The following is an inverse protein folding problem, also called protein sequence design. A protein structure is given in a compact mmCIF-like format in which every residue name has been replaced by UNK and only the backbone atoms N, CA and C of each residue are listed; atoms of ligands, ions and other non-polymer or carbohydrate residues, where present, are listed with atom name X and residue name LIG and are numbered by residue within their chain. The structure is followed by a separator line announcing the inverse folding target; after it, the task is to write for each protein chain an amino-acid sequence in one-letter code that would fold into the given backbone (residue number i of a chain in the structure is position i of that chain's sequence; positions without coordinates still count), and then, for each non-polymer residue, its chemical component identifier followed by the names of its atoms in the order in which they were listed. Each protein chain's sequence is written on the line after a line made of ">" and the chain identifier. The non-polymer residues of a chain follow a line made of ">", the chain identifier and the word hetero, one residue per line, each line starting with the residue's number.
data_IF_489984029649
#
_entry.id   IF_489984029649
#
_cell.length_a   1.000
_cell.length_b   1.000
_cell.length_c   1.000
_cell.angle_alpha   90.00
_cell.angle_beta   90.00
_cell.angle_gamma   90.00
#
_symmetry.space_group_name_H-M   'P 1'
#
loop_
_entity.id
_entity.type
_entity.pdbx_description
1 polymer ?
#
# COMPACT_ATOMS: atom_id res chain seq x y z
N UNK A 1 16.58 66.21 -13.04
CA UNK A 1 16.98 64.99 -13.97
C UNK A 1 17.19 63.81 -13.12
N UNK A 2 16.08 62.75 -12.73
CA UNK A 2 16.89 61.81 -11.74
C UNK A 2 17.25 60.82 -12.75
N UNK A 3 18.66 60.25 -12.42
CA UNK A 3 19.28 58.94 -12.33
C UNK A 3 18.32 57.80 -12.67
N UNK A 4 18.78 56.77 -13.28
CA UNK A 4 18.18 55.64 -13.72
C UNK A 4 18.91 54.72 -12.66
N UNK A 5 18.49 53.69 -12.23
CA UNK A 5 19.05 52.32 -11.67
C UNK A 5 19.84 51.44 -12.29
N UNK A 6 21.03 51.26 -11.76
CA UNK A 6 21.35 50.29 -12.18
C UNK A 6 20.81 48.99 -12.01
N UNK A 7 20.95 48.03 -13.14
CA UNK A 7 20.69 46.29 -13.02
C UNK A 7 21.83 45.66 -13.00
N UNK A 8 21.96 44.47 -12.16
CA UNK A 8 22.88 43.25 -11.85
C UNK A 8 22.98 42.88 -12.64
N UNK A 9 24.06 41.82 -13.35
CA UNK A 9 24.43 41.11 -14.52
C UNK A 9 23.89 40.35 -13.91
N UNK A 10 23.89 39.67 -15.60
CA UNK A 10 23.20 37.88 -15.84
C UNK A 10 24.08 36.71 -15.71
N UNK A 11 24.24 35.78 -14.54
CA UNK A 11 24.74 34.79 -14.34
C UNK A 11 24.63 33.38 -15.20
N UNK A 12 25.31 33.60 -16.41
CA UNK A 12 25.24 31.96 -17.04
C UNK A 12 25.73 30.73 -16.10
N UNK A 13 24.53 30.19 -16.72
CA UNK A 13 25.12 28.68 -15.73
C UNK A 13 25.75 27.85 -17.24
N UNK A 14 26.72 27.39 -16.65
CA UNK A 14 27.95 26.51 -17.53
C UNK A 14 27.31 24.80 -17.76
N UNK A 15 27.32 24.39 -18.64
CA UNK A 15 26.69 22.93 -19.13
C UNK A 15 28.15 22.35 -18.75
N UNK A 16 27.88 21.25 -17.70
CA UNK A 16 27.80 19.81 -17.40
C UNK A 16 27.71 18.83 -18.15
N UNK A 17 28.69 17.75 -18.51
CA UNK A 17 29.02 16.95 -19.59
C UNK A 17 28.26 15.54 -19.44
N UNK A 18 27.08 15.16 -20.34
CA UNK A 18 26.42 13.38 -19.79
C UNK A 18 27.39 12.46 -20.12
N UNK A 19 26.76 11.78 -19.13
CA UNK A 19 27.39 10.11 -19.63
C UNK A 19 26.88 9.21 -20.39
N UNK A 20 27.45 8.66 -21.43
CA UNK A 20 26.93 7.98 -22.29
C UNK A 20 25.92 6.72 -22.68
N UNK A 21 24.89 6.20 -22.79
CA UNK A 21 24.72 5.25 -23.79
C UNK A 21 24.37 3.34 -23.05
N UNK A 22 23.84 3.05 -22.45
CA UNK A 22 24.05 1.79 -22.56
C UNK A 22 22.15 1.00 -22.68
N UNK A 23 22.59 0.59 -23.79
CA UNK A 23 21.88 0.00 -24.75
C UNK A 23 21.58 -1.89 -24.15
N UNK A 24 19.74 -2.61 -23.95
CA UNK A 24 19.41 -3.89 -23.43
C UNK A 24 18.45 -3.94 -23.99
N UNK A 25 18.39 -4.80 -25.37
CA UNK A 25 17.53 -5.54 -25.55
C UNK A 25 16.17 -5.88 -25.28
N UNK A 26 14.82 -5.62 -25.92
CA UNK A 26 13.66 -6.63 -25.46
C UNK A 26 13.76 -8.73 -25.75
N UNK A 27 13.34 -8.84 -24.63
CA UNK A 27 13.05 -10.32 -25.02
C UNK A 27 11.52 -10.83 -24.78
N UNK A 28 11.09 -10.92 -25.57
CA UNK A 28 9.59 -11.66 -26.05
C UNK A 28 9.51 -12.63 -25.69
N UNK A 29 8.72 -13.05 -24.46
CA UNK A 29 8.33 -13.96 -23.37
C UNK A 29 7.18 -14.89 -24.21
N UNK A 30 7.17 -15.85 -25.00
CA UNK A 30 5.70 -16.98 -25.58
C UNK A 30 5.77 -17.41 -24.76
N UNK A 31 4.32 -17.47 -23.82
CA UNK A 31 3.74 -17.80 -23.65
C UNK A 31 2.99 -19.39 -23.71
N UNK A 32 3.50 -20.58 -23.48
CA UNK A 32 3.02 -21.91 -24.12
C UNK A 32 1.73 -22.56 -22.99
N UNK A 33 0.76 -22.95 -23.23
CA UNK A 33 -0.67 -23.34 -22.22
C UNK A 33 -0.22 -25.07 -22.24
N UNK A 34 0.29 -25.68 -21.20
CA UNK A 34 0.00 -27.02 -21.15
C UNK A 34 -1.39 -27.14 -20.36
N UNK A 35 -2.10 -28.02 -20.62
CA UNK A 35 -3.23 -28.35 -20.49
C UNK A 35 -3.14 -29.46 -19.48
N UNK A 36 -3.52 -29.61 -18.09
CA UNK A 36 -3.49 -30.52 -16.78
C UNK A 36 -4.73 -31.44 -16.60
N UNK A 37 -4.61 -32.74 -17.28
CA UNK A 37 -5.78 -33.81 -17.09
C UNK A 37 -6.07 -33.78 -15.37
N UNK A 38 -7.42 -33.59 -15.50
CA UNK A 38 -8.14 -34.32 -14.17
C UNK A 38 -8.15 -35.69 -14.02
N UNK A 39 -7.83 -36.25 -12.70
CA UNK A 39 -7.89 -37.63 -12.21
C UNK A 39 -8.21 -37.65 -10.49
N UNK A 40 -10.02 -37.63 -10.49
CA UNK A 40 -10.42 -37.51 -9.36
C UNK A 40 -10.09 -39.09 -8.35
N UNK A 41 -10.20 -38.88 -7.57
CA UNK A 41 -10.06 -40.28 -7.05
C UNK A 41 -10.79 -39.99 -5.32
N UNK A 42 -12.07 -40.58 -5.07
CA UNK A 42 -13.09 -39.80 -4.11
C UNK A 42 -12.41 -41.23 -2.95
N UNK A 43 -13.23 -40.50 -1.86
CA UNK A 43 -13.13 -40.94 -0.74
C UNK A 43 -13.97 -40.16 0.09
N UNK A 44 -15.18 -41.10 0.30
CA UNK A 44 -16.33 -40.89 0.86
C UNK A 44 -16.14 -41.27 2.44
N UNK A 45 -15.99 -40.29 3.47
CA UNK A 45 -16.31 -40.48 4.98
C UNK A 45 -17.90 -40.47 5.29
N UNK A 46 -18.28 -41.50 5.92
CA UNK A 46 -19.22 -42.24 6.58
C UNK A 46 -19.23 -41.19 7.47
N UNK A 47 -20.82 -40.67 7.71
CA UNK A 47 -21.37 -39.97 8.91
C UNK A 47 -22.50 -40.93 9.65
N UNK A 48 -22.24 -40.67 10.93
CA UNK A 48 -23.16 -41.57 11.86
C UNK A 48 -23.82 -40.82 12.86
N UNK A 49 -25.35 -40.49 13.08
CA UNK A 49 -25.81 -39.77 13.82
C UNK A 49 -26.20 -40.50 15.14
N UNK A 50 -27.00 -39.87 16.66
CA UNK A 50 -27.39 -40.04 17.46
C UNK A 50 -26.33 -40.38 18.53
N UNK A 51 -26.91 -40.31 19.68
CA UNK A 51 -28.11 -40.02 20.47
C UNK A 51 -27.73 -38.80 21.33
N UNK A 52 -29.09 -38.00 21.81
CA UNK A 52 -29.99 -37.17 22.75
C UNK A 52 -29.79 -37.81 24.22
N UNK A 53 -29.28 -37.29 25.31
CA UNK A 53 -29.33 -37.50 26.91
C UNK A 53 -30.26 -36.03 27.51
N UNK A 54 -31.19 -35.98 28.13
CA UNK A 54 -31.86 -34.83 28.76
C UNK A 54 -30.88 -34.80 29.93
N UNK A 55 -30.26 -34.24 30.92
CA UNK A 55 -29.58 -34.07 32.04
C UNK A 55 -31.40 -33.48 33.00
N UNK A 56 -31.67 -33.74 34.15
CA UNK A 56 -33.00 -33.47 34.98
C UNK A 56 -32.01 -32.09 36.25
N UNK A 57 -32.94 -31.61 37.05
CA UNK A 57 -32.18 -30.27 37.50
C UNK A 57 -32.39 -31.17 39.08
N UNK A 58 -31.39 -31.23 40.06
CA UNK A 58 -31.85 -31.48 41.07
C UNK A 58 -31.61 -29.90 42.05
N UNK A 59 -32.74 -29.80 42.61
CA UNK A 59 -33.00 -28.88 43.67
C UNK A 59 -32.40 -29.60 44.83
N UNK A 60 -31.58 -28.56 45.86
CA UNK A 60 -31.59 -28.70 47.20
C UNK A 60 -31.66 -27.26 47.80
N UNK A 61 -32.25 -27.24 49.04
CA UNK A 61 -32.35 -26.09 49.50
C UNK A 61 -31.85 -26.16 50.82
N UNK A 62 -31.89 -24.81 51.29
CA UNK A 62 -30.92 -24.79 52.95
C UNK A 62 -29.77 -25.30 53.35
N UNK A 63 -28.93 -24.47 54.21
CA UNK A 63 -28.93 -23.83 55.19
C UNK A 63 -28.30 -22.91 55.35
N UNK A 64 -28.99 -21.42 56.33
CA UNK A 64 -28.36 -20.54 57.39
C UNK A 64 -26.92 -20.85 58.00
N UNK A 65 -25.95 -19.87 57.98
CA UNK A 65 -25.11 -19.42 59.11
C UNK A 65 -23.04 -19.71 59.26
N UNK A 66 -22.86 -18.47 59.08
CA UNK A 66 -20.99 -18.74 59.75
C UNK A 66 -20.88 -18.98 61.02
N UNK A 67 -19.73 -19.26 61.38
CA UNK A 67 -18.65 -18.86 61.22
C UNK A 67 -17.23 -19.61 61.51
N UNK A 68 -15.96 -18.74 61.43
CA UNK A 68 -14.99 -19.44 61.98
C UNK A 68 -13.53 -19.83 61.39
N UNK A 69 -12.93 -18.88 61.34
CA UNK A 69 -11.29 -19.57 61.67
C UNK A 69 -10.95 -20.77 62.54
N UNK A 70 -9.82 -21.17 62.07
CA UNK A 70 -8.71 -22.24 63.05
C UNK A 70 -7.69 -21.94 62.15
N UNK A 71 -6.70 -21.05 63.02
CA UNK A 71 -5.07 -21.42 63.26
C UNK A 71 -4.73 -22.65 63.57
N UNK A 72 -4.18 -23.32 62.82
CA UNK A 72 -3.55 -24.07 62.98
C UNK A 72 -1.91 -24.49 62.59
N UNK A 73 -0.98 -24.44 63.32
CA UNK A 73 0.49 -24.55 63.15
C UNK A 73 0.31 -25.98 62.96
N UNK A 74 0.84 -26.38 61.82
CA UNK A 74 1.78 -28.23 62.09
C UNK A 74 3.01 -28.33 61.18
N UNK A 75 4.17 -28.01 61.96
CA UNK A 75 5.77 -28.19 60.88
C UNK A 75 5.36 -29.78 60.98
N UNK A 76 4.89 -30.28 59.17
CA UNK A 76 5.59 -31.91 58.99
C UNK A 76 6.51 -31.29 58.15
N UNK A 77 8.14 -31.52 58.48
CA UNK A 77 9.37 -31.55 57.50
C UNK A 77 9.45 -32.74 56.73
N UNK A 78 8.93 -32.46 55.73
CA UNK A 78 8.70 -33.45 54.39
C UNK A 78 10.16 -33.12 54.05
N UNK A 79 10.91 -34.16 54.19
CA UNK A 79 12.63 -34.33 53.17
C UNK A 79 12.43 -34.34 51.92
N UNK A 80 12.02 -33.18 50.84
CA UNK A 80 12.17 -33.20 49.49
C UNK A 80 13.57 -33.75 49.30
N UNK A 81 14.17 -34.65 48.81
CA UNK A 81 15.56 -34.92 47.84
C UNK A 81 14.98 -33.98 46.69
N UNK A 82 15.93 -33.30 46.25
CA UNK A 82 15.97 -31.88 45.24
C UNK A 82 16.59 -33.22 43.67
N UNK A 83 15.08 -33.52 43.37
CA UNK A 83 15.45 -34.10 42.48
C UNK A 83 15.24 -33.03 41.28
N UNK A 84 16.69 -32.88 40.74
CA UNK A 84 16.97 -31.80 40.20
C UNK A 84 16.32 -31.88 38.86
N UNK A 85 15.70 -32.49 38.24
CA UNK A 85 14.86 -31.80 37.03
C UNK A 85 14.30 -30.43 36.61
N UNK A 86 15.57 -29.59 36.63
CA UNK A 86 15.01 -28.27 36.12
C UNK A 86 14.64 -28.44 34.46
N UNK A 87 13.58 -29.01 34.43
CA UNK A 87 12.68 -28.49 33.16
C UNK A 87 12.22 -26.87 33.55
N UNK A 88 12.73 -26.27 32.90
CA UNK A 88 12.67 -24.53 32.55
C UNK A 88 11.61 -24.72 31.74
N UNK A 89 10.86 -24.24 32.41
CA UNK A 89 9.59 -23.51 31.48
C UNK A 89 9.31 -22.85 30.97
N UNK A 90 10.46 -23.36 29.11
CA UNK A 90 10.12 -22.55 28.14
C UNK A 90 8.67 -21.91 27.78
N UNK A 91 9.29 -20.16 28.02
CA UNK A 91 7.91 -19.56 27.45
C UNK A 91 7.75 -20.10 26.10
N UNK A 92 6.51 -20.26 25.92
CA UNK A 92 5.36 -21.08 24.60
C UNK A 92 5.90 -19.47 23.42
N UNK A 93 5.47 -19.02 24.00
CA UNK A 93 6.21 -17.96 22.65
C UNK A 93 7.61 -18.28 21.91
N UNK A 94 8.36 -18.38 22.84
CA UNK A 94 10.19 -18.91 22.40
C UNK A 94 10.29 -20.42 21.72
N UNK A 95 9.28 -21.44 22.24
CA UNK A 95 9.00 -22.53 21.67
C UNK A 95 8.51 -22.54 19.87
N UNK A 96 7.38 -21.43 19.96
CA UNK A 96 6.71 -21.04 18.39
C UNK A 96 7.85 -20.29 18.06
N UNK A 97 8.74 -19.45 18.27
CA UNK A 97 9.50 -19.31 17.35
C UNK A 97 10.73 -20.31 16.86
N UNK A 98 11.29 -20.85 17.70
CA UNK A 98 12.21 -21.78 17.36
C UNK A 98 11.42 -22.81 16.42
N UNK A 99 10.47 -23.23 16.75
CA UNK A 99 9.62 -23.85 15.69
C UNK A 99 9.33 -23.08 14.32
N UNK A 100 8.87 -21.73 13.85
CA UNK A 100 8.66 -20.85 12.77
C UNK A 100 9.71 -20.93 12.38
N UNK A 101 11.24 -20.87 12.84
CA UNK A 101 12.24 -20.72 12.53
C UNK A 101 12.75 -21.83 11.95
N UNK A 102 12.80 -22.91 12.39
CA UNK A 102 12.98 -23.82 12.28
C UNK A 102 12.34 -24.43 10.54
N UNK A 103 11.34 -24.08 10.32
CA UNK A 103 10.05 -24.26 9.36
C UNK A 103 10.52 -23.81 8.02
N UNK A 104 10.91 -22.21 8.19
CA UNK A 104 11.82 -21.30 7.25
C UNK A 104 13.06 -21.09 7.11
N UNK A 105 13.96 -22.47 7.67
CA UNK A 105 15.13 -22.03 7.52
C UNK A 105 15.48 -23.00 5.69
N UNK A 106 15.48 -22.08 4.62
CA UNK A 106 15.64 -22.62 3.06
C UNK A 106 16.75 -22.85 2.94
N UNK A 107 17.03 -24.16 2.80
CA UNK A 107 18.50 -24.55 2.46
C UNK A 107 19.58 -23.73 1.67
N UNK A 108 19.67 -22.76 1.99
CA UNK A 108 20.94 -21.82 1.43
C UNK A 108 22.17 -22.84 0.54
N UNK A 109 22.35 -23.20 -0.41
CA UNK A 109 23.39 -23.54 -1.59
C UNK A 109 25.10 -22.95 -0.74
N UNK A 110 25.50 -24.27 -0.84
CA UNK A 110 26.54 -23.73 -0.28
C UNK A 110 27.96 -22.89 -0.69
N UNK A 111 28.59 -21.72 -0.15
CA UNK A 111 29.21 -20.52 -0.59
C UNK A 111 30.20 -21.12 -1.63
N UNK A 112 29.85 -20.70 -3.03
CA UNK A 112 30.80 -20.75 -4.24
C UNK A 112 32.02 -20.39 -3.57
N UNK A 113 33.33 -21.31 -3.83
CA UNK A 113 34.23 -21.05 -3.65
C UNK A 113 34.82 -19.94 -5.06
N UNK A 114 35.75 -18.97 -4.42
CA UNK A 114 36.25 -18.27 -5.43
C UNK A 114 37.10 -18.58 -6.91
N UNK A 115 36.91 -19.95 -6.86
CA UNK A 115 38.03 -20.89 -8.13
C UNK A 115 36.77 -21.44 -9.26
N UNK A 116 35.19 -21.05 -8.50
CA UNK A 116 34.54 -21.76 -9.57
C UNK A 116 34.65 -21.77 -10.76
N UNK A 117 34.26 -22.36 -11.91
CA UNK A 117 34.09 -21.61 -13.13
C UNK A 117 32.96 -21.09 -13.28
N UNK A 118 33.33 -19.81 -14.41
CA UNK A 118 32.05 -19.31 -15.05
C UNK A 118 31.00 -20.27 -15.62
N UNK A 119 30.74 -21.44 -15.46
CA UNK A 119 29.81 -22.43 -15.63
C UNK A 119 29.37 -22.54 -14.39
N UNK A 120 29.47 -23.34 -13.26
CA UNK A 120 29.58 -23.46 -11.83
C UNK A 120 28.35 -22.08 -11.43
N UNK A 121 29.10 -21.25 -11.78
CA UNK A 121 28.41 -19.48 -11.01
C UNK A 121 26.87 -19.85 -11.74
N UNK A 122 27.00 -19.65 -13.12
CA UNK A 122 25.97 -19.96 -13.55
C UNK A 122 24.60 -20.77 -13.17
N UNK A 123 25.13 -21.90 -13.01
CA UNK A 123 24.50 -22.78 -12.88
C UNK A 123 23.76 -23.08 -10.94
N UNK A 124 24.54 -22.19 -10.41
CA UNK A 124 24.65 -21.85 -8.90
C UNK A 124 23.27 -20.47 -8.74
N UNK A 125 23.53 -19.51 -9.83
CA UNK A 125 22.73 -18.54 -9.70
C UNK A 125 21.17 -18.82 -10.64
N UNK A 126 21.08 -19.89 -10.92
CA UNK A 126 20.00 -20.58 -11.66
C UNK A 126 18.89 -21.62 -11.07
N UNK A 127 19.77 -22.04 -9.93
CA UNK A 127 19.79 -22.89 -8.52
C UNK A 127 18.85 -21.60 -7.36
N UNK A 128 19.82 -20.63 -7.36
CA UNK A 128 19.34 -19.23 -6.72
C UNK A 128 17.89 -19.06 -6.77
N UNK A 129 18.04 -18.80 -8.29
CA UNK A 129 16.47 -18.35 -8.75
C UNK A 129 15.47 -18.91 -8.64
N UNK A 130 15.54 -20.94 -8.70
CA UNK A 130 14.56 -21.60 -8.44
C UNK A 130 14.37 -21.64 -7.43
N UNK A 131 15.24 -21.71 -6.12
CA UNK A 131 15.20 -21.42 -4.36
C UNK A 131 13.98 -20.45 -4.48
N UNK A 132 14.29 -19.04 -4.87
CA UNK A 132 13.53 -17.77 -4.98
C UNK A 132 11.96 -17.86 -5.28
N UNK A 133 11.86 -18.64 -6.50
CA UNK A 133 10.72 -19.26 -7.05
C UNK A 133 9.77 -20.04 -5.87
N UNK A 134 10.64 -20.80 -5.28
CA UNK A 134 9.72 -21.93 -4.42
C UNK A 134 9.55 -21.24 -3.05
N UNK A 135 10.35 -20.65 -2.27
CA UNK A 135 10.24 -19.72 -1.11
C UNK A 135 8.82 -18.97 -1.50
N UNK A 136 8.77 -18.14 -2.60
CA UNK A 136 7.44 -17.38 -2.97
C UNK A 136 6.67 -18.09 -3.37
N UNK A 137 6.34 -18.90 -3.81
CA UNK A 137 5.23 -19.91 -3.71
C UNK A 137 4.72 -20.07 -2.37
N UNK A 138 5.80 -20.80 -1.62
CA UNK A 138 4.99 -21.38 -0.21
C UNK A 138 4.61 -19.48 0.76
N UNK A 139 5.28 -18.73 0.14
CA UNK A 139 5.00 -17.91 1.51
C UNK A 139 4.01 -16.90 0.83
N UNK A 140 3.07 -17.01 -0.72
CA UNK A 140 1.59 -17.38 -0.86
C UNK A 140 0.46 -18.03 -0.67
N UNK A 141 1.16 -19.63 -0.47
CA UNK A 141 0.33 -20.60 0.44
C UNK A 141 0.06 -20.07 2.10
N UNK A 142 1.13 -19.69 2.97
CA UNK A 142 0.63 -19.55 3.67
C UNK A 142 0.21 -18.12 4.11
N UNK A 143 -0.07 -17.19 3.28
CA UNK A 143 -0.86 -16.25 2.79
C UNK A 143 -2.16 -16.04 2.82
N UNK A 144 -2.29 -17.18 1.73
CA UNK A 144 -3.81 -17.93 1.48
C UNK A 144 -3.95 -18.41 2.47
N UNK A 145 -3.45 -19.45 3.54
CA UNK A 145 -3.98 -20.01 4.48
C UNK A 145 -4.63 -19.01 5.80
N UNK A 146 -3.52 -18.23 5.98
CA UNK A 146 -3.36 -17.12 7.40
C UNK A 146 -5.02 -16.20 7.12
N UNK A 147 -5.28 -15.64 5.47
CA UNK A 147 -6.56 -14.92 5.25
C UNK A 147 -7.83 -16.04 4.92
N UNK A 148 -7.89 -17.57 5.11
CA UNK A 148 -8.80 -18.57 5.49
C UNK A 148 -8.88 -18.51 6.93
N UNK A 149 -7.82 -18.77 7.77
CA UNK A 149 -7.93 -18.88 9.19
C UNK A 149 -8.49 -17.41 9.50
N UNK A 150 -8.37 -16.31 9.35
CA UNK A 150 -8.97 -15.22 9.63
C UNK A 150 -10.62 -15.14 9.11
N UNK A 151 -11.01 -15.35 8.25
CA UNK A 151 -12.52 -15.53 8.07
C UNK A 151 -12.99 -16.40 8.10
N UNK A 152 -12.66 -17.51 9.01
CA UNK A 152 -13.11 -18.94 9.97
C UNK A 152 -12.96 -17.81 10.88
N UNK A 153 -12.15 -17.74 11.83
CA UNK A 153 -12.51 -16.68 13.33
C UNK A 153 -13.41 -15.52 12.69
N UNK A 154 -13.83 -14.69 11.98
CA UNK A 154 -14.81 -13.70 11.87
C UNK A 154 -15.99 -14.54 11.66
N UNK A 155 -16.29 -15.45 10.92
CA UNK A 155 -17.32 -16.38 10.98
C UNK A 155 -17.88 -17.09 12.27
N UNK A 156 -16.65 -16.98 13.04
CA UNK A 156 -16.94 -17.94 14.63
C UNK A 156 -17.56 -16.71 14.90
N UNK A 157 -16.90 -15.76 15.45
CA UNK A 157 -17.53 -14.51 15.88
C UNK A 157 -18.69 -13.94 15.86
N UNK A 158 -19.04 -13.99 14.45
CA UNK A 158 -20.42 -13.39 13.62
C UNK A 158 -21.31 -14.22 13.65
N UNK A 159 -21.11 -16.35 14.18
CA UNK A 159 -22.06 -16.92 15.00
C UNK A 159 -21.93 -17.37 16.22
N UNK A 160 -21.15 -16.51 16.78
CA UNK A 160 -21.08 -16.07 18.47
C UNK A 160 -22.27 -14.97 18.56
N UNK A 161 -22.16 -13.68 17.93
CA UNK A 161 -22.95 -12.81 17.78
C UNK A 161 -24.34 -13.05 17.22
N UNK A 162 -24.62 -13.71 16.26
CA UNK A 162 -26.20 -14.35 15.81
C UNK A 162 -26.62 -15.38 16.99
N UNK A 163 -26.33 -15.15 18.53
CA UNK A 163 -27.32 -15.64 19.13
C UNK A 163 -28.15 -15.13 19.05
N UNK A 164 -29.24 -16.21 18.52
CA UNK A 164 -30.56 -15.82 17.68
C UNK A 164 -30.96 -14.76 18.77
N UNK A 165 -31.39 -14.21 17.62
CA UNK A 165 -32.57 -13.36 18.24
C UNK A 165 -33.93 -13.81 19.71
N UNK A 166 -32.95 -13.95 20.75
CA UNK A 166 -33.67 -14.75 21.91
C UNK A 166 -35.54 -14.40 21.58
N UNK A 167 -36.48 -15.31 20.68
CA UNK A 167 -37.69 -14.76 20.99
C UNK A 167 -38.27 -14.21 22.12
N UNK A 168 -38.59 -13.12 22.57
CA UNK A 168 -38.67 -12.88 23.46
C UNK A 168 -39.04 -13.46 24.53
N UNK A 169 -38.42 -13.67 25.30
CA UNK A 169 -39.02 -14.69 26.42
C UNK A 169 -39.79 -14.23 27.48
N UNK A 170 -40.89 -14.33 26.43
CA UNK A 170 -42.37 -13.84 26.75
C UNK A 170 -42.26 -14.41 28.59
N UNK A 171 -42.16 -13.93 29.24
CA UNK A 171 -41.88 -13.68 30.88
C UNK A 171 -43.70 -14.03 30.91
N UNK A 172 -43.98 -15.47 31.00
CA UNK A 172 -45.13 -15.89 31.26
C UNK A 172 -45.15 -15.75 32.83
N UNK A 173 -46.69 -14.65 32.38
CA UNK A 173 -47.10 -14.23 34.21
C UNK A 173 -47.45 -15.53 35.46
N UNK A 174 -47.24 -16.52 34.58
CA UNK A 174 -47.92 -17.95 35.31
C UNK A 174 -47.86 -17.80 36.95
N UNK A 175 -46.93 -16.57 37.84
CA UNK A 175 -47.15 -16.72 38.98
C UNK A 175 -46.80 -15.40 39.64
N UNK A 176 -47.59 -14.71 39.76
CA UNK A 176 -48.01 -13.21 40.20
C UNK A 176 -47.11 -13.07 41.50
N UNK A 177 -45.91 -13.38 41.80
CA UNK A 177 -45.22 -12.62 42.73
C UNK A 177 -45.41 -11.08 42.86
N UNK A 178 -46.33 -10.58 43.77
CA UNK A 178 -46.42 -9.06 43.83
C UNK A 178 -44.95 -8.22 43.53
N UNK A 179 -44.68 -7.81 43.19
CA UNK A 179 -43.65 -7.11 43.02
C UNK A 179 -43.68 -6.20 44.12
N UNK A 180 -42.47 -6.62 45.05
CA UNK A 180 -42.03 -5.21 45.92
C UNK A 180 -42.31 -3.77 45.47
N UNK A 181 -42.51 -2.98 46.45
CA UNK A 181 -42.26 -1.95 46.25
C UNK A 181 -40.72 -1.13 45.12
N UNK A 182 -40.02 -2.33 45.77
CA UNK A 182 -38.56 -1.27 45.22
C UNK A 182 -38.45 -1.92 44.07
N UNK A 183 -38.50 -3.41 44.13
CA UNK A 183 -38.70 -4.22 42.61
C UNK A 183 -39.40 -3.41 41.39
N UNK A 184 -40.32 -2.66 41.99
CA UNK A 184 -41.60 -1.75 40.55
C UNK A 184 -41.00 -0.59 40.32
N UNK A 185 -40.31 0.06 41.43
CA UNK A 185 -39.48 1.72 41.16
C UNK A 185 -38.25 1.22 40.07
N UNK A 186 -37.15 0.14 40.64
CA UNK A 186 -36.42 -0.21 39.83
C UNK A 186 -36.78 -0.64 38.10
N UNK A 187 -37.55 -1.45 37.89
CA UNK A 187 -38.54 -1.70 36.23
C UNK A 187 -38.50 -0.26 36.25
N UNK A 188 -39.44 0.60 36.73
CA UNK A 188 -39.73 1.86 36.19
C UNK A 188 -38.80 2.85 35.66
N UNK A 189 -37.69 2.45 36.42
CA UNK A 189 -35.66 3.41 36.23
C UNK A 189 -35.46 2.80 35.09
N UNK A 190 -35.12 1.42 35.30
CA UNK A 190 -34.72 0.70 34.26
C UNK A 190 -35.56 1.02 32.78
N UNK A 191 -36.87 1.44 32.93
CA UNK A 191 -37.85 1.74 31.25
C UNK A 191 -37.59 3.19 31.00
N UNK A 192 -37.20 4.22 32.23
CA UNK A 192 -36.95 5.33 31.56
C UNK A 192 -35.10 5.90 31.30
N UNK A 193 -34.78 4.66 31.76
CA UNK A 193 -32.96 4.73 31.48
C UNK A 193 -33.26 3.81 29.94
N UNK A 194 -34.04 3.28 29.50
CA UNK A 194 -33.78 2.33 28.14
C UNK A 194 -34.35 3.37 26.96
N UNK A 195 -35.72 4.02 27.90
CA UNK A 195 -35.87 5.49 26.61
C UNK A 195 -35.04 5.93 26.64
N UNK A 196 -34.54 7.08 27.30
CA UNK A 196 -33.07 7.73 27.42
C UNK A 196 -32.03 7.27 26.39
N UNK A 197 -31.59 6.08 26.80
CA UNK A 197 -30.22 5.66 26.03
C UNK A 197 -31.14 5.27 24.68
N UNK A 198 -32.25 4.72 24.11
CA UNK A 198 -33.10 4.71 22.99
C UNK A 198 -33.18 6.10 22.19
N UNK A 199 -33.29 7.42 22.44
CA UNK A 199 -33.45 8.44 22.02
C UNK A 199 -31.74 8.98 21.61
N UNK A 200 -31.59 9.30 22.66
CA UNK A 200 -29.87 9.38 22.40
C UNK A 200 -29.28 8.60 21.03
N UNK A 201 -29.17 7.16 21.22
CA UNK A 201 -28.82 6.45 20.00
C UNK A 201 -29.38 6.61 18.93
N UNK A 202 -31.13 7.32 18.59
CA UNK A 202 -31.40 7.84 17.40
C UNK A 202 -31.36 9.05 16.78
N UNK A 203 -30.64 9.99 18.38
CA UNK A 203 -29.96 11.27 17.72
C UNK A 203 -28.60 11.59 17.26
N UNK A 204 -27.95 10.66 18.22
CA UNK A 204 -26.65 9.98 17.48
C UNK A 204 -26.33 9.19 15.67
N UNK A 205 -27.44 8.44 15.80
CA UNK A 205 -27.34 7.81 14.82
C UNK A 205 -28.27 8.62 13.30
N UNK A 206 -29.06 9.49 14.14
CA UNK A 206 -29.54 11.05 12.56
C UNK A 206 -28.14 11.32 12.33
N UNK A 207 -27.43 11.91 13.49
CA UNK A 207 -26.49 13.05 13.17
C UNK A 207 -25.01 12.46 12.88
N UNK A 208 -24.96 11.49 13.10
CA UNK A 208 -23.19 11.05 13.01
C UNK A 208 -23.30 10.24 11.29
N UNK A 209 -24.69 9.61 11.48
CA UNK A 209 -24.62 8.59 10.21
C UNK A 209 -25.05 9.57 8.62
N UNK A 210 -25.88 10.85 9.27
CA UNK A 210 -25.77 12.02 8.24
C UNK A 210 -24.44 12.67 8.11
N UNK A 211 -23.71 13.07 8.77
CA UNK A 211 -22.48 13.44 8.94
C UNK A 211 -21.46 12.91 7.68
N UNK A 212 -21.40 11.27 8.39
CA UNK A 212 -20.65 10.58 7.51
C UNK A 212 -21.09 9.88 6.44
N UNK A 213 -22.07 10.04 5.93
CA UNK A 213 -22.87 10.28 4.93
C UNK A 213 -21.92 11.05 3.81
N UNK A 214 -22.64 12.00 4.16
CA UNK A 214 -21.70 13.21 3.38
C UNK A 214 -20.65 13.73 3.65
N UNK A 215 -19.59 13.11 4.82
CA UNK A 215 -18.42 13.13 4.36
C UNK A 215 -17.61 12.17 3.88
N UNK A 216 -18.15 10.69 3.61
CA UNK A 216 -17.64 10.06 2.53
C UNK A 216 -18.19 10.47 0.93
N UNK A 217 -19.65 11.13 0.86
CA UNK A 217 -19.82 11.33 -0.76
C UNK A 217 -19.14 12.70 -1.01
N UNK A 218 -18.57 13.09 -0.27
CA UNK A 218 -17.34 14.68 -0.83
C UNK A 218 -16.09 14.22 -0.63
N UNK A 219 -15.72 12.86 -0.08
CA UNK A 219 -14.62 12.13 -0.20
C UNK A 219 -14.45 11.22 -1.69
N UNK A 220 -15.91 10.83 -1.95
CA UNK A 220 -15.74 10.51 -3.63
C UNK A 220 -15.81 11.16 -4.78
N UNK A 221 -16.35 12.32 -3.93
CA UNK A 221 -16.12 13.71 -5.25
C UNK A 221 -14.90 14.46 -5.58
N UNK A 222 -14.06 14.45 -4.16
CA UNK A 222 -13.13 14.84 -4.29
C UNK A 222 -12.19 13.41 -5.15
N UNK A 223 -11.98 12.67 -4.70
CA UNK A 223 -11.45 11.32 -5.44
C UNK A 223 -11.35 11.66 -7.16
N UNK A 224 -12.89 11.37 -7.32
CA UNK A 224 -13.16 11.84 -8.86
C UNK A 224 -12.41 13.16 -9.52
N UNK A 225 -12.52 14.44 -8.74
CA UNK A 225 -12.27 15.46 -9.00
C UNK A 225 -10.58 15.33 -9.56
N UNK A 226 -9.92 14.82 -8.56
CA UNK A 226 -8.14 14.94 -8.53
C UNK A 226 -7.82 13.49 -9.68
N UNK A 227 -8.67 12.45 -9.52
CA UNK A 227 -8.19 11.44 -11.25
C UNK A 227 -8.72 12.20 -12.38
N UNK A 228 -9.50 13.45 -12.62
CA UNK A 228 -9.83 14.02 -13.47
C UNK A 228 -8.36 15.04 -13.84
N UNK A 229 -8.56 16.04 -12.80
CA UNK A 229 -7.08 16.20 -13.07
C UNK A 229 -5.63 15.15 -12.75
N UNK A 230 -5.19 14.04 -12.92
CA UNK A 230 -4.61 13.39 -13.17
C UNK A 230 -4.37 12.80 -14.44
N UNK A 231 -5.34 12.77 -14.96
CA UNK A 231 -5.80 12.44 -16.49
C UNK A 231 -5.41 14.02 -17.27
N UNK A 232 -5.74 15.04 -16.71
CA UNK A 232 -5.14 16.40 -17.95
C UNK A 232 -4.29 16.86 -17.38
N UNK A 233 -3.40 16.68 -16.68
CA UNK A 233 -1.71 16.35 -16.62
C UNK A 233 -1.21 15.51 -17.06
N UNK A 234 -1.61 14.67 -16.95
CA UNK A 234 -1.15 13.31 -17.94
C UNK A 234 -1.14 13.36 -19.51
N UNK A 235 -2.31 13.74 -20.07
CA UNK A 235 -2.71 14.34 -21.26
C UNK A 235 -1.52 15.31 -21.81
N UNK A 236 -1.58 16.25 -20.97
CA UNK A 236 -0.54 17.70 -21.59
C UNK A 236 0.69 17.02 -21.09
N UNK A 237 1.22 16.74 -20.39
CA UNK A 237 2.42 15.92 -20.69
C UNK A 237 3.10 15.08 -21.91
N UNK A 238 1.88 13.90 -22.07
CA UNK A 238 2.19 13.16 -23.46
C UNK A 238 1.74 13.86 -24.55
N UNK A 239 1.46 15.11 -24.88
CA UNK A 239 1.03 15.98 -25.49
C UNK A 239 2.68 17.21 -25.62
N UNK A 240 2.80 17.79 -24.75
CA UNK A 240 4.52 18.22 -24.43
C UNK A 240 5.63 17.14 -24.62
N UNK A 241 5.39 16.16 -24.77
CA UNK A 241 6.41 14.83 -25.10
C UNK A 241 6.49 14.60 -26.55
N UNK A 242 4.92 14.09 -27.19
CA UNK A 242 5.19 14.65 -28.86
C UNK A 242 5.81 15.80 -29.09
N UNK A 243 5.41 17.22 -28.81
CA UNK A 243 5.94 18.27 -29.40
C UNK A 243 7.72 18.34 -29.35
N UNK A 244 7.86 17.82 -28.02
CA UNK A 244 9.71 18.02 -27.89
C UNK A 244 10.35 16.60 -28.80
N UNK A 245 9.74 15.89 -29.56
CA UNK A 245 10.08 14.10 -30.08
C UNK A 245 9.85 15.38 -31.68
N UNK A 246 8.84 15.52 -32.25
CA UNK A 246 8.31 16.42 -33.09
C UNK A 246 9.46 17.65 -33.62
N UNK A 247 10.01 18.51 -32.53
CA UNK A 247 11.13 19.32 -32.55
C UNK A 247 12.46 18.57 -32.75
N UNK A 248 12.48 17.66 -32.05
CA UNK A 248 14.26 17.08 -32.55
C UNK A 248 14.00 16.64 -33.78
N UNK A 249 13.18 15.83 -34.07
CA UNK A 249 12.92 15.35 -35.49
C UNK A 249 13.17 16.22 -36.93
N UNK A 250 12.65 17.69 -36.38
CA UNK A 250 13.00 18.61 -37.08
C UNK A 250 14.31 18.91 -37.14
N UNK A 251 14.95 19.26 -36.26
CA UNK A 251 16.65 19.88 -35.94
C UNK A 251 17.36 19.06 -37.13
N UNK A 252 17.01 17.48 -36.42
CA UNK A 252 17.99 15.90 -37.18
C UNK A 252 17.82 16.14 -38.45
N UNK A 253 16.46 16.39 -39.16
CA UNK A 253 16.34 16.59 -40.83
C UNK A 253 17.05 17.93 -40.88
N UNK A 254 17.22 18.83 -40.71
CA UNK A 254 17.86 20.24 -40.98
C UNK A 254 19.10 20.27 -40.70
N UNK A 255 19.90 19.54 -39.91
CA UNK A 255 21.37 18.94 -40.01
C UNK A 255 21.49 17.95 -40.94
N UNK A 256 20.96 16.82 -41.28
CA UNK A 256 21.06 16.45 -42.37
C UNK A 256 21.20 16.78 -43.89
N UNK A 257 20.16 18.22 -44.13
CA UNK A 257 20.28 18.48 -45.19
C UNK A 257 20.95 19.63 -45.06
N UNK A 258 21.99 20.41 -44.30
CA UNK A 258 23.27 21.19 -44.03
C UNK A 258 24.26 20.02 -44.31
N UNK A 259 24.38 19.05 -43.73
CA UNK A 259 25.37 18.26 -44.02
C UNK A 259 25.19 17.95 -45.35
N UNK A 260 24.54 17.21 -46.23
CA UNK A 260 24.20 16.83 -47.30
C UNK A 260 25.07 18.62 -48.18
N UNK A 261 24.69 19.42 -47.97
CA UNK A 261 24.57 20.89 -48.64
C UNK A 261 26.29 21.20 -48.63
N UNK A 262 26.71 20.84 -47.30
CA UNK A 262 28.56 21.07 -46.96
C UNK A 262 29.20 19.96 -48.25
N UNK A 263 28.79 19.30 -48.24
CA UNK A 263 29.61 17.57 -48.73
C UNK A 263 29.05 18.11 -50.31
N UNK A 264 28.17 18.76 -50.55
CA UNK A 264 27.87 19.36 -52.11
C UNK A 264 29.24 20.33 -52.65
N UNK A 265 29.39 21.25 -51.73
CA UNK A 265 29.78 22.41 -51.74
C UNK A 265 31.71 22.00 -51.69
N UNK A 266 31.77 21.04 -50.65
CA UNK A 266 33.17 20.47 -50.69
C UNK A 266 33.68 19.72 -52.16
N UNK A 267 32.46 18.61 -52.92
CA UNK A 267 32.64 18.18 -53.67
C UNK A 267 32.59 19.53 -55.43
N UNK A 268 31.98 20.19 -55.33
CA UNK A 268 32.17 21.05 -56.21
C UNK A 268 33.80 21.80 -56.03
N UNK A 269 34.00 21.98 -55.05
CA UNK A 269 35.37 23.03 -54.69
C UNK A 269 36.84 21.59 -55.02
N UNK A 270 37.03 20.28 -55.00
CA UNK A 270 37.15 19.62 -55.44
C UNK A 270 37.44 19.33 -57.12
N UNK A 271 36.21 19.43 -57.65
CA UNK A 271 36.22 19.64 -59.20
C UNK A 271 36.72 20.59 -59.83
N UNK A 272 36.77 22.33 -59.63
CA UNK A 272 37.18 23.40 -59.67
C UNK A 272 38.82 23.33 -60.22
N UNK A 273 39.55 22.60 -59.09
CA UNK A 273 40.87 22.67 -58.92
C UNK A 273 41.45 21.84 -60.01
N UNK A 274 40.98 20.90 -61.07
CA UNK A 274 41.64 20.13 -61.67
C UNK A 274 41.85 20.56 -63.06
N UNK A 275 41.71 21.98 -63.16
CA UNK A 275 42.18 22.41 -64.75
C UNK A 275 43.53 22.85 -65.02
N UNK A 276 44.42 23.26 -63.76
CA UNK A 276 45.66 23.97 -63.73
C UNK A 276 46.91 22.81 -63.85
N UNK A 277 46.61 21.25 -63.68
CA UNK A 277 47.62 20.30 -63.04
C UNK A 277 47.35 19.25 -64.64
N UNK A 278 46.18 19.66 -65.29
CA UNK A 278 46.60 19.19 -66.79
C UNK A 278 47.12 19.16 -67.73
N UNK A 279 47.97 20.62 -67.85
CA UNK A 279 49.18 20.85 -68.38
C UNK A 279 50.48 20.33 -68.02
N UNK A 280 50.76 20.40 -66.24
CA UNK A 280 51.81 19.66 -66.13
C UNK A 280 52.15 17.96 -66.45
N UNK A 281 50.82 17.13 -66.56
CA UNK A 281 50.50 15.53 -66.44
C UNK A 281 50.96 15.54 -68.30
N UNK A 282 50.43 16.28 -68.88
CA UNK A 282 50.67 15.61 -70.22
C UNK A 282 52.21 15.57 -70.79
N UNK A 283 52.83 16.58 -69.91
CA UNK A 283 54.63 16.15 -70.08
C UNK A 283 55.67 15.38 -69.73
N UNK A 284 54.51 14.60 -68.95
CA UNK A 284 55.46 13.20 -68.01
C UNK A 284 55.25 11.85 -68.49
N UNK A 285 54.02 11.69 -69.43
CA UNK A 285 53.27 10.37 -70.19
C UNK A 285 53.70 9.78 -71.02
N UNK A 286 54.93 10.57 -71.75
CA UNK A 286 55.84 10.14 -72.63
C UNK A 286 56.78 9.26 -72.70
N UNK A 287 57.48 8.53 -71.59
CA UNK A 287 58.59 8.21 -71.21
C UNK A 287 58.56 7.11 -70.66
N UNK A 288 57.61 6.47 -70.39
CA UNK A 288 57.12 5.54 -69.15
C UNK A 288 56.05 4.10 -70.16
N UNK A 289 56.38 3.44 -70.99
CA UNK A 289 56.20 2.00 -71.86
C UNK A 289 57.26 1.31 -70.95
N UNK A 290 56.27 -0.37 -71.07
CA UNK A 290 56.64 -1.13 -70.26
C UNK A 290 56.90 -1.60 -68.84
N UNK A 291 56.29 -2.36 -68.29
CA UNK A 291 56.20 -3.48 -68.16
C UNK A 291 55.29 -4.58 -67.35
N UNK A 292 54.77 -5.70 -66.84
CA UNK A 292 54.46 -6.41 -66.19
C UNK A 292 52.75 -5.88 -65.55
N UNK A 293 52.85 -7.41 -66.67
CA UNK A 293 50.75 -7.96 -66.15
C UNK A 293 50.98 -8.89 -65.12
N UNK A 294 50.15 -9.71 -64.92
CA UNK A 294 49.23 -10.58 -63.80
C UNK A 294 47.94 -10.43 -63.07
N UNK A 295 46.98 -11.03 -63.15
CA UNK A 295 46.05 -11.80 -62.25
C UNK A 295 45.47 -10.88 -61.19
N UNK A 296 44.51 -10.81 -60.83
CA UNK A 296 43.66 -11.64 -60.53
C UNK A 296 41.89 -11.40 -61.17
N UNK A 297 41.35 -12.56 -61.29
CA UNK A 297 39.96 -13.24 -61.65
C UNK A 297 39.51 -13.02 -60.34
N UNK A 298 38.83 -12.19 -59.81
CA UNK A 298 37.75 -12.85 -58.51
C UNK A 298 36.35 -12.52 -58.90
N UNK A 299 35.38 -13.37 -59.17
CA UNK A 299 34.05 -13.67 -59.26
C UNK A 299 33.54 -12.02 -58.49
N UNK A 300 32.43 -11.67 -58.75
CA UNK A 300 31.46 -10.81 -58.03
C UNK A 300 30.12 -11.49 -58.54
N UNK A 301 29.77 -12.16 -57.76
CA UNK A 301 28.34 -12.63 -57.66
C UNK A 301 26.89 -11.54 -56.65
N UNK A 302 27.18 -10.69 -57.97
CA UNK A 302 25.37 -10.54 -57.98
C UNK A 302 24.23 -11.29 -57.35
N UNK A 303 23.46 -10.93 -56.17
CA UNK A 303 21.68 -11.36 -56.04
C UNK A 303 21.87 -11.22 -54.30
N UNK A 304 20.87 -10.05 -54.23
CA UNK A 304 20.67 -10.20 -52.84
C UNK A 304 19.67 -8.99 -52.26
N UNK A 305 18.92 -8.09 -53.04
CA UNK A 305 18.22 -6.98 -52.76
C UNK A 305 16.94 -7.52 -52.57
N UNK A 306 17.25 -7.89 -51.08
CA UNK A 306 15.52 -8.12 -50.39
C UNK A 306 14.73 -6.45 -49.84
N UNK A 307 14.14 -6.54 -50.77
CA UNK A 307 12.91 -5.52 -50.68
C UNK A 307 11.68 -6.29 -49.82
N UNK A 308 12.32 -5.97 -48.57
CA UNK A 308 11.14 -6.36 -47.48
C UNK A 308 10.28 -4.90 -48.20
N UNK A 309 8.92 -5.74 -48.56
CA UNK A 309 7.96 -4.67 -48.87
C UNK A 309 7.36 -4.48 -47.39
N UNK A 310 6.82 -2.39 -47.87
CA UNK A 310 5.94 -2.16 -46.62
C UNK A 310 5.40 -3.05 -46.89
N UNK A 311 3.98 -3.50 -45.39
CA UNK A 311 2.52 -4.42 -45.21
C UNK A 311 1.84 -2.42 -45.75
N UNK A 312 1.62 -2.86 -46.79
CA UNK A 312 -0.03 -1.86 -47.06
C UNK A 312 -0.73 -1.85 -45.62
N UNK A 313 -1.02 -0.83 -45.33
CA UNK A 313 -1.81 -0.57 -44.96
C UNK A 313 -3.08 -0.72 -45.13
N UNK A 314 -3.65 -1.77 -44.18
CA UNK A 314 -5.43 -1.54 -45.00
C UNK A 314 -5.94 -0.53 -44.77
N UNK A 315 -6.67 0.15 -45.91
CA UNK A 315 -7.48 1.25 -46.21
C UNK A 315 -8.85 0.30 -45.52
N UNK A 316 -9.14 1.22 -43.93
CA UNK A 316 -10.40 0.44 -43.91
C UNK A 316 -11.01 2.29 -44.11
N UNK A 317 -11.50 1.51 -44.96
CA UNK A 317 -12.87 2.03 -45.50
C UNK A 317 -13.73 3.40 -44.71
N UNK A 318 -14.10 4.10 -45.59
CA UNK A 318 -15.22 5.12 -44.71
C UNK A 318 -16.36 4.60 -43.72
N UNK A 319 -16.39 5.29 -42.26
CA UNK A 319 -17.97 6.23 -41.75
C UNK A 319 -18.64 5.05 -41.66
N UNK A 320 -19.51 5.24 -40.42
CA UNK A 320 -20.08 6.42 -40.49
C UNK A 320 -20.25 6.99 -38.72
N UNK A 321 -20.45 8.55 -39.20
CA UNK A 321 -21.39 9.19 -37.87
C UNK A 321 -21.95 8.32 -36.66
N UNK A 322 -21.82 8.69 -35.28
CA UNK A 322 -22.40 8.78 -34.33
C UNK A 322 -24.23 9.44 -34.96
N UNK A 323 -24.71 8.39 -35.43
CA UNK A 323 -25.84 8.59 -35.71
C UNK A 323 -26.62 8.71 -34.68
N UNK A 324 -27.51 10.16 -33.57
CA UNK A 324 -28.73 10.24 -33.31
C UNK A 324 -29.57 9.25 -33.33
N UNK A 325 -29.75 9.07 -31.84
CA UNK A 325 -30.96 8.22 -31.25
C UNK A 325 -31.74 9.34 -30.08
N UNK A 326 -31.95 10.03 -31.17
CA UNK A 326 -33.58 10.69 -29.85
C UNK A 326 -34.37 9.17 -29.95
N UNK A 327 -35.21 8.96 -28.49
CA UNK A 327 -36.33 8.54 -28.61
C UNK A 327 -36.40 7.46 -28.01
N UNK A 328 -36.66 7.21 -26.50
CA UNK A 328 -37.85 7.08 -25.87
C UNK A 328 -37.51 7.12 -24.27
N UNK A 329 -38.28 8.06 -23.46
CA UNK A 329 -39.20 7.96 -23.04
C UNK A 329 -39.73 6.70 -22.29
N UNK A 330 -39.55 7.26 -20.86
CA UNK A 330 -40.57 7.09 -19.42
C UNK A 330 -40.24 7.85 -18.34
N UNK A 331 -40.75 9.00 -17.78
CA UNK A 331 -42.58 9.04 -18.05
C UNK A 331 -42.71 7.65 -16.68
N UNK A 332 -42.51 8.37 -15.65
CA UNK A 332 -43.18 8.31 -14.18
C UNK A 332 -42.81 9.28 -13.10
N UNK A 333 -43.49 10.42 -13.44
CA UNK A 333 -44.64 10.88 -12.58
C UNK A 333 -44.11 11.03 -10.93
N UNK A 334 -44.62 12.39 -10.50
CA UNK A 334 -45.49 13.00 -9.12
C UNK A 334 -44.60 12.21 -8.02
N UNK A 335 -43.72 13.25 -7.50
CA UNK A 335 -44.01 13.42 -6.28
C UNK A 335 -43.56 14.68 -5.14
N UNK A 336 -44.43 15.61 -6.42
CA UNK A 336 -44.74 16.98 -5.77
C UNK A 336 -46.06 16.85 -4.92
N UNK A 337 -46.02 16.88 -3.55
CA UNK A 337 -46.46 17.56 -2.24
C UNK A 337 -45.84 17.01 -1.48
N UNK A 338 -44.85 18.58 -0.82
CA UNK A 338 -45.32 18.68 0.60
C UNK A 338 -44.99 19.99 1.23
N UNK A 339 -45.79 20.94 1.03
CA UNK A 339 -45.36 22.45 0.97
C UNK A 339 -45.95 21.87 2.71
N UNK A 340 -45.44 21.87 3.76
CA UNK A 340 -45.40 22.44 4.94
C UNK A 340 -45.18 23.20 5.64
N UNK A 341 -45.48 24.01 5.17
CA UNK A 341 -46.26 25.72 6.21
C UNK A 341 -45.12 25.84 7.18
N UNK A 342 -44.60 26.77 7.14
CA UNK A 342 -43.63 27.85 8.01
C UNK A 342 -44.92 28.64 9.10
N UNK A 343 -45.04 27.50 9.74
CA UNK A 343 -46.08 28.35 10.64
C UNK A 343 -44.90 29.09 11.95
N UNK A 344 -44.97 30.18 11.98
CA UNK A 344 -44.39 31.27 13.30
C UNK A 344 -44.88 30.69 13.91
N UNK A 345 -44.28 30.22 15.15
CA UNK A 345 -44.37 30.35 16.63
C UNK A 345 -43.28 31.18 17.47
N UNK A 346 -43.40 32.03 17.25
CA UNK A 346 -43.71 33.14 18.27
C UNK A 346 -43.43 32.87 19.85
N UNK A 347 -42.58 33.43 20.26
CA UNK A 347 -42.28 34.03 21.52
C UNK A 347 -43.04 33.31 22.92
N UNK A 348 -41.88 32.08 23.08
CA UNK A 348 -41.39 31.60 24.37
C UNK A 348 -40.50 32.03 25.60
N UNK A 349 -40.08 33.08 26.19
CA UNK A 349 -39.37 33.97 26.61
C UNK A 349 -39.57 32.78 28.05
N UNK A 350 -38.30 32.10 27.92
CA UNK A 350 -38.17 31.25 29.16
C UNK A 350 -36.72 32.13 30.22
N UNK A 351 -37.52 32.78 31.08
CA UNK A 351 -36.62 33.34 31.92
C UNK A 351 -35.55 32.63 32.50
N UNK A 352 -34.50 32.58 32.29
CA UNK A 352 -33.11 31.36 32.53
C UNK A 352 -32.76 32.71 34.03
N UNK A 353 -32.72 32.12 35.06
CA UNK A 353 -32.57 32.43 36.47
C UNK A 353 -31.41 32.85 36.32
N UNK A 354 -30.70 33.60 36.79
CA UNK A 354 -28.87 34.25 37.24
C UNK A 354 -28.55 33.20 37.44
N UNK A 355 -27.74 32.31 36.68
CA UNK A 355 -26.72 31.27 37.04
C UNK A 355 -25.71 32.53 38.15
N UNK A 356 -25.38 31.82 39.69
CA UNK A 356 -24.85 32.38 40.64
C UNK A 356 -23.47 32.73 40.15
N UNK A 357 -22.31 33.49 39.54
CA UNK A 357 -21.17 33.37 40.22
C UNK A 357 -20.58 32.90 40.91
N UNK A 358 -20.55 31.61 41.20
CA UNK A 358 -19.47 30.55 41.89
C UNK A 358 -18.31 31.09 41.72
N UNK A 359 -17.27 32.15 42.23
CA UNK A 359 -16.03 32.20 42.24
C UNK A 359 -15.12 31.12 42.77
N UNK A 360 -14.95 30.31 42.25
CA UNK A 360 -14.27 28.64 42.63
C UNK A 360 -13.06 29.06 42.01
N UNK A 361 -11.86 29.66 42.13
CA UNK A 361 -10.90 30.51 42.62
C UNK A 361 -9.82 29.26 42.82
N UNK A 362 -9.51 27.94 42.51
CA UNK A 362 -8.61 26.93 42.29
C UNK A 362 -7.74 26.73 40.62
N UNK A 363 -7.27 27.64 40.39
CA UNK A 363 -6.30 27.22 39.23
C UNK A 363 -5.47 26.19 39.38
N UNK A 364 -5.24 25.03 40.18
CA UNK A 364 -4.53 23.97 40.07
C UNK A 364 -4.29 23.75 38.37
N UNK A 365 -3.18 24.47 37.97
CA UNK A 365 -2.87 24.25 36.69
C UNK A 365 -1.66 22.82 36.80
N UNK A 366 -2.31 21.95 37.15
CA UNK A 366 -1.74 20.57 36.50
C UNK A 366 -1.28 20.65 35.04
N UNK A 367 -0.07 21.18 34.67
CA UNK A 367 0.50 21.42 34.15
C UNK A 367 0.48 19.52 33.37
N UNK A 368 -0.73 19.12 32.88
CA UNK A 368 -0.54 17.84 32.32
C UNK A 368 0.64 17.18 31.36
N UNK A 369 1.68 16.67 32.66
CA UNK A 369 3.29 16.35 32.01
C UNK A 369 3.21 16.23 30.96
N UNK A 370 3.56 16.92 29.84
CA UNK A 370 4.34 15.98 28.15
C UNK A 370 4.36 14.91 28.57
N UNK A 371 3.98 13.80 28.36
CA UNK A 371 4.37 12.29 28.04
C UNK A 371 5.75 12.55 26.95
N UNK A 372 6.63 12.20 27.32
CA UNK A 372 8.22 12.88 26.35
C UNK A 372 7.83 11.43 25.32
N UNK A 373 7.77 11.72 24.30
CA UNK A 373 8.14 11.02 22.67
C UNK A 373 9.67 10.20 23.16
N UNK A 374 9.63 9.10 23.35
CA UNK A 374 10.99 7.70 23.37
C UNK A 374 11.98 7.66 22.00
N UNK A 375 10.87 6.88 21.23
CA UNK A 375 11.33 6.89 19.80
C UNK A 375 9.83 6.57 18.92
N UNK A 376 10.44 6.12 17.64
CA UNK A 376 9.23 6.19 16.82
C UNK A 376 9.85 4.47 16.06
N UNK A 377 8.29 4.14 16.41
CA UNK A 377 8.50 2.51 15.84
C UNK A 377 8.24 2.09 14.41
N UNK A 378 7.80 3.34 13.49
CA UNK A 378 7.43 3.25 12.08
C UNK A 378 6.48 4.38 11.71
N UNK A 379 6.48 4.13 10.50
CA UNK A 379 5.44 5.17 9.36
C UNK A 379 4.72 4.70 8.57
N UNK A 380 3.60 5.78 8.56
CA UNK A 380 2.45 5.25 7.51
C UNK A 380 2.16 6.43 6.70
N UNK A 381 1.14 5.61 5.55
CA UNK A 381 0.35 6.72 5.08
C UNK A 381 -0.71 6.48 4.75
N UNK A 382 -1.30 7.55 6.21
CA UNK A 382 -2.84 7.36 6.27
C UNK A 382 -3.62 7.86 4.69
N UNK A 383 -5.35 7.39 4.59
CA UNK A 383 -5.85 7.42 3.84
C UNK A 383 -5.82 8.64 2.96
N UNK A 384 -5.35 9.85 3.60
CA UNK A 384 -5.86 11.11 2.66
C UNK A 384 -4.37 11.45 2.98
N UNK A 385 -2.71 10.99 2.22
CA UNK A 385 -1.84 11.71 2.56
C UNK A 385 -1.18 12.27 3.01
N UNK A 386 -1.74 11.68 4.62
CA UNK A 386 -0.85 12.72 5.61
C UNK A 386 -0.54 10.99 6.38
N UNK A 387 1.05 12.25 6.67
CA UNK A 387 2.09 10.97 7.22
C UNK A 387 2.02 10.69 8.52
N UNK A 388 1.54 9.97 9.48
CA UNK A 388 1.46 8.98 10.63
C UNK A 388 2.54 8.80 10.98
N UNK A 389 3.30 8.69 12.30
CA UNK A 389 4.17 7.84 13.07
C UNK A 389 3.54 6.82 13.96
N UNK A 390 4.20 5.77 14.13
CA UNK A 390 4.23 5.30 15.62
C UNK A 390 4.97 5.29 16.51
N UNK A 391 4.43 6.15 17.70
CA UNK A 391 4.85 6.39 18.68
C UNK A 391 4.86 5.68 19.93
N UNK A 392 6.67 5.53 20.18
CA UNK A 392 6.35 4.89 21.47
C UNK A 392 6.61 6.15 22.93
N UNK A 393 5.83 5.96 23.47
CA UNK A 393 5.78 7.20 24.75
C UNK A 393 6.62 6.65 25.96
N UNK A 394 6.78 7.38 26.88
CA UNK A 394 7.77 7.26 27.98
C UNK A 394 7.06 6.23 28.74
N UNK A 395 5.68 6.29 29.24
CA UNK A 395 4.69 4.99 30.00
C UNK A 395 4.67 3.81 28.90
N UNK A 396 5.51 3.49 28.04
CA UNK A 396 5.23 2.22 26.44
C UNK A 396 4.12 1.94 26.03
N UNK A 397 3.31 3.02 26.12
CA UNK A 397 2.02 3.21 25.11
C UNK A 397 2.64 3.43 23.96
N UNK A 398 1.67 2.87 22.73
CA UNK A 398 2.28 2.58 21.59
C UNK A 398 1.01 3.50 20.93
N UNK A 399 1.15 4.33 19.90
CA UNK A 399 -0.18 5.57 19.26
C UNK A 399 0.41 5.88 17.79
N UNK A 400 -0.44 6.16 17.21
CA UNK A 400 -0.24 6.35 15.64
C UNK A 400 -0.46 8.17 15.69
N UNK A 401 0.41 9.16 15.21
CA UNK A 401 0.63 10.70 15.57
C UNK A 401 0.84 10.88 14.39
N UNK A 402 -0.24 12.45 13.87
CA UNK A 402 0.32 13.02 12.71
C UNK A 402 1.84 13.63 12.54
N UNK A 403 1.92 13.65 11.44
CA UNK A 403 3.38 14.49 11.25
C UNK A 403 3.44 15.95 12.24
N UNK A 404 2.00 16.62 11.85
CA UNK A 404 2.11 17.91 12.05
C UNK A 404 2.21 18.11 13.81
N UNK A 405 2.01 17.03 14.87
CA UNK A 405 2.35 17.11 15.86
C UNK A 405 3.74 16.62 16.51
N UNK A 406 4.52 15.73 15.85
CA UNK A 406 5.84 15.08 16.20
C UNK A 406 6.98 15.41 15.34
N UNK A 407 6.97 16.63 14.38
CA UNK A 407 7.71 16.84 13.73
C UNK A 407 8.77 17.85 14.42
N UNK A 408 8.75 18.47 15.80
CA UNK A 408 9.47 19.10 16.31
C UNK A 408 10.06 18.36 17.67
N UNK A 409 10.29 16.98 17.71
CA UNK A 409 11.03 16.64 18.83
C UNK A 409 12.44 15.85 18.21
N UNK A 410 13.28 15.90 19.15
CA UNK A 410 14.00 15.12 18.65
C UNK A 410 14.48 13.63 18.14
N UNK A 411 13.55 12.85 18.45
CA UNK A 411 13.19 11.73 18.50
C UNK A 411 12.94 11.26 16.85
N UNK A 412 12.71 12.64 15.86
CA UNK A 412 12.22 12.41 14.66
C UNK A 412 13.42 12.58 14.30
N UNK A 413 14.94 13.74 14.57
CA UNK A 413 16.04 13.63 13.61
C UNK A 413 16.80 12.41 13.82
N UNK A 414 16.68 11.43 14.96
CA UNK A 414 17.26 10.21 15.05
C UNK A 414 16.79 9.30 13.83
N UNK A 415 15.45 9.39 14.08
CA UNK A 415 14.64 8.72 12.76
C UNK A 415 14.88 8.43 11.21
N UNK A 416 14.53 9.76 10.95
CA UNK A 416 15.58 10.33 9.71
C UNK A 416 16.69 10.47 9.24
N UNK A 417 17.90 10.48 10.68
CA UNK A 417 19.06 9.98 9.76
C UNK A 417 19.50 8.47 9.83
N UNK A 418 18.43 7.41 10.20
CA UNK A 418 18.43 6.11 10.61
C UNK A 418 17.64 6.02 8.63
N UNK A 419 16.84 6.88 8.19
CA UNK A 419 16.83 6.60 7.01
C UNK A 419 17.89 7.36 5.79
N UNK A 420 18.47 7.86 6.06
CA UNK A 420 19.64 8.55 5.35
C UNK A 420 18.34 9.52 4.63
N UNK A 421 17.75 9.82 5.43
CA UNK A 421 16.87 11.28 4.79
C UNK A 421 16.72 12.55 5.78
N UNK A 422 16.79 13.63 5.29
CA UNK A 422 16.50 15.02 5.98
C UNK A 422 15.28 15.48 6.04
N UNK A 423 14.44 15.32 5.12
CA UNK A 423 12.89 15.20 5.12
C UNK A 423 11.83 14.22 5.65
N UNK A 424 10.76 14.60 6.35
CA UNK A 424 9.82 13.29 6.74
C UNK A 424 9.32 13.38 5.23
N UNK A 425 8.22 14.25 4.63
CA UNK A 425 7.64 14.03 3.31
C UNK A 425 8.34 12.83 2.59
N UNK A 426 9.81 12.42 2.37
CA UNK A 426 10.26 11.83 1.39
C UNK A 426 10.55 10.14 1.84
N UNK A 427 9.65 9.94 3.11
CA UNK A 427 9.58 8.45 3.50
C UNK A 427 8.65 7.74 2.54
N UNK A 428 8.95 6.58 2.46
CA UNK A 428 8.20 5.56 1.84
C UNK A 428 6.81 5.57 1.99
N UNK A 429 6.26 5.49 0.87
CA UNK A 429 4.73 5.37 1.00
C UNK A 429 3.71 4.11 1.30
N UNK A 430 4.96 2.97 1.24
CA UNK A 430 5.05 1.93 2.07
C UNK A 430 4.28 1.52 3.71
N UNK A 431 3.44 1.05 4.33
CA UNK A 431 3.82 0.87 5.47
C UNK A 431 5.03 -0.01 6.12
N UNK A 432 5.84 0.99 6.91
CA UNK A 432 7.16 0.40 7.86
C UNK A 432 6.85 0.85 9.11
N UNK A 433 7.03 -0.66 9.70
CA UNK A 433 7.37 -0.75 10.86
C UNK A 433 8.56 -1.10 10.98
N UNK A 434 9.25 -0.30 11.72
CA UNK A 434 10.44 -0.95 12.91
C UNK A 434 10.14 -2.28 13.29
N UNK A 435 10.67 -3.44 13.47
CA UNK A 435 10.07 -4.31 13.80
C UNK A 435 11.30 -4.50 14.96
N UNK A 436 10.58 -4.01 16.04
CA UNK A 436 11.78 -4.09 17.44
C UNK A 436 12.67 -5.36 17.85
N UNK A 437 11.57 -6.03 17.25
CA UNK A 437 11.57 -7.48 17.90
C UNK A 437 12.74 -8.25 16.49
N UNK A 438 13.69 -7.39 15.68
CA UNK A 438 14.56 -7.69 15.47
C UNK A 438 15.93 -7.13 15.57
N UNK A 439 15.71 -5.71 16.57
CA UNK A 439 17.24 -5.17 17.46
C UNK A 439 17.36 -6.01 18.98
N UNK A 440 16.73 -6.35 19.17
CA UNK A 440 16.67 -6.85 20.31
C UNK A 440 17.16 -8.26 19.73
N UNK A 441 17.43 -8.84 19.10
CA UNK A 441 18.24 -9.98 18.77
C UNK A 441 19.62 -9.84 18.19
N UNK A 442 19.49 -8.49 17.44
CA UNK A 442 20.96 -8.12 16.64
C UNK A 442 22.07 -7.39 18.40
N UNK A 443 21.33 -6.60 19.37
CA UNK A 443 22.12 -6.59 20.55
C UNK A 443 22.55 -7.59 21.40
N UNK A 444 21.52 -8.94 21.54
CA UNK A 444 22.31 -10.30 22.25
C UNK A 444 23.07 -10.66 21.50
N UNK A 445 23.68 -10.92 20.07
CA UNK A 445 24.05 -11.31 19.57
C UNK A 445 25.72 -9.88 19.32
N UNK A 446 25.92 -9.05 19.61
CA UNK A 446 27.40 -8.10 19.76
C UNK A 446 27.57 -7.59 21.61
N UNK A 447 26.34 -8.32 22.38
CA UNK A 447 27.18 -8.56 24.29
C UNK A 447 27.50 -10.08 24.35
#
# INVERSE_FOLDING_TARGET
>A
MPLAPRLPALLVPNPTPQPSSSSHAASTTSTSMSARTEQSAHTSTSCSPAQLGPSTPTTSSADQSPPSTPSNSSAQQFALTPTNNGTTAQDPALQARDALQAAYTLAMPSPVRKTASRSALAAENDQLRALLKAAGIELQKDYAQMVLMNRENENMCQQLHAKKNKTKRTYTTGKARLMTSDEMAQVLLHDLHKKQVAELHSELRKTVFTAMKKANSQAKNAEKAERAAAKETEKATRAAEKATKAAERAVEKQRKAAEKEAAKAVRALARGGGVEVRVARAAAVAEAGVEAGLRDEESSERSGSSEEAEPDDPVVDANPEPSATDDKSSDEEDDERNPFIIEDLSCGAVNIPPVMEDESDDEDGSAEEETEIVSFNGHRWALRRHLEFQVVWADADVTWEPLAKVNDCAAMEVYLAHHDLDDPLILSKCKFLHNTKLEAINEFQTS
#
